data_IF_319105014580
#
_entry.id   IF_319105014580
#
_cell.length_a   1.000
_cell.length_b   1.000
_cell.length_c   1.000
_cell.angle_alpha   90.00
_cell.angle_beta   90.00
_cell.angle_gamma   90.00
#
_symmetry.space_group_name_H-M   'P 1'
#
loop_
_entity.id
_entity.type
_entity.pdbx_description
1 polymer ?
#
# COMPACT_ATOMS: atom_id res chain seq x y z
N UNK A 1 21.28 27.74 -3.71
CA UNK A 1 22.45 28.75 -3.95
C UNK A 1 22.56 30.00 -5.16
N UNK A 2 21.70 30.00 -6.40
CA UNK A 2 21.41 30.82 -7.43
C UNK A 2 20.49 31.90 -7.08
N UNK A 3 19.71 31.90 -6.39
CA UNK A 3 18.93 32.78 -5.43
C UNK A 3 19.45 34.01 -5.01
N UNK A 4 20.64 33.75 -4.29
CA UNK A 4 21.75 34.46 -3.78
C UNK A 4 22.30 35.82 -4.18
N UNK A 5 22.35 36.14 -5.73
CA UNK A 5 22.97 37.26 -5.93
C UNK A 5 21.53 37.79 -6.69
N UNK A 6 20.44 37.55 -7.08
CA UNK A 6 19.10 38.44 -7.65
C UNK A 6 19.14 39.91 -6.12
N UNK A 7 19.34 40.88 -7.13
CA UNK A 7 18.35 41.15 -5.99
C UNK A 7 17.10 41.91 -6.00
N UNK A 8 16.64 41.26 -4.99
CA UNK A 8 14.84 41.46 -4.90
C UNK A 8 14.76 42.58 -4.37
N UNK A 9 13.72 43.61 -4.39
CA UNK A 9 13.29 44.15 -3.63
C UNK A 9 12.64 43.95 -2.16
N UNK A 10 13.16 45.01 -1.25
CA UNK A 10 12.89 45.14 0.48
C UNK A 10 11.77 44.38 0.34
N UNK A 11 10.27 44.43 -0.74
CA UNK A 11 9.19 43.70 -0.14
C UNK A 11 9.11 42.24 -0.53
N UNK A 12 9.43 41.91 -1.57
CA UNK A 12 9.90 40.67 -2.23
C UNK A 12 10.45 39.90 -0.93
N UNK A 13 11.72 40.04 -0.64
CA UNK A 13 12.37 39.67 0.17
C UNK A 13 11.36 39.45 1.78
N UNK A 14 10.90 40.46 2.13
CA UNK A 14 10.09 40.24 3.19
C UNK A 14 9.20 39.07 3.25
N UNK A 15 8.47 39.38 1.40
CA UNK A 15 7.26 38.45 1.66
C UNK A 15 8.04 36.74 1.40
N UNK A 16 9.54 36.50 0.93
CA UNK A 16 9.83 35.61 1.05
C UNK A 16 10.43 34.69 1.98
N UNK A 17 10.69 35.43 3.46
CA UNK A 17 10.80 35.07 4.44
C UNK A 17 9.76 34.71 5.03
N UNK A 18 8.42 35.73 4.77
CA UNK A 18 7.10 35.85 5.13
C UNK A 18 6.55 33.69 5.38
N UNK A 19 6.75 33.68 3.83
CA UNK A 19 6.43 32.36 3.27
C UNK A 19 7.91 31.01 3.78
N UNK A 20 8.60 31.73 4.11
CA UNK A 20 9.56 30.34 4.24
C UNK A 20 10.59 29.74 2.90
N UNK A 21 10.48 30.74 2.08
CA UNK A 21 11.58 30.95 0.80
C UNK A 21 12.68 31.13 1.41
N UNK A 22 13.37 32.32 2.29
CA UNK A 22 14.23 32.08 2.77
C UNK A 22 14.22 32.30 4.18
N UNK A 23 15.48 31.86 4.72
CA UNK A 23 15.55 31.74 6.67
C UNK A 23 17.37 32.26 6.24
N UNK A 24 17.44 33.18 7.67
CA UNK A 24 18.33 33.57 8.24
C UNK A 24 19.36 32.31 9.09
N UNK A 25 18.66 30.88 9.42
CA UNK A 25 19.42 29.71 9.70
C UNK A 25 20.63 29.51 9.14
N UNK A 26 21.66 28.98 9.22
CA UNK A 26 22.58 28.22 8.70
C UNK A 26 22.34 26.78 8.16
N UNK A 27 23.00 25.92 7.90
CA UNK A 27 22.35 24.89 7.66
C UNK A 27 22.56 23.57 8.80
N UNK A 28 23.23 23.44 9.99
CA UNK A 28 23.15 23.02 10.98
C UNK A 28 22.04 23.34 11.83
N UNK A 29 21.22 24.56 11.96
CA UNK A 29 20.14 24.97 12.65
C UNK A 29 18.80 24.65 11.37
N UNK A 30 18.68 24.59 10.49
CA UNK A 30 17.98 23.97 9.31
C UNK A 30 17.71 22.60 9.52
N UNK A 31 18.67 22.06 9.45
CA UNK A 31 18.90 20.14 9.51
C UNK A 31 18.34 20.42 11.13
N UNK A 32 18.58 20.78 12.16
CA UNK A 32 18.24 20.38 13.80
C UNK A 32 16.36 20.95 13.52
N UNK A 33 16.11 22.07 12.72
CA UNK A 33 14.63 21.96 12.92
C UNK A 33 13.89 21.11 11.71
N UNK A 34 14.43 20.85 11.05
CA UNK A 34 13.86 19.54 9.97
C UNK A 34 13.73 18.04 11.15
N UNK A 35 14.95 18.16 11.30
CA UNK A 35 14.93 16.83 12.71
C UNK A 35 13.73 16.49 13.70
N UNK A 36 13.78 18.11 14.00
CA UNK A 36 12.22 18.57 15.02
C UNK A 36 10.90 18.26 14.91
N UNK A 37 10.81 18.80 13.63
CA UNK A 37 9.94 18.75 12.41
C UNK A 37 9.16 17.18 12.43
N UNK A 38 10.43 16.75 12.23
CA UNK A 38 10.23 15.31 11.65
C UNK A 38 9.43 14.25 13.25
N UNK A 39 10.50 14.50 14.04
CA UNK A 39 10.02 14.38 15.02
C UNK A 39 8.71 14.47 15.38
N UNK A 40 8.26 15.85 15.60
CA UNK A 40 6.77 16.19 15.85
C UNK A 40 5.48 15.34 14.77
N UNK A 41 5.78 15.51 13.82
CA UNK A 41 5.04 14.46 12.88
C UNK A 41 4.92 12.91 13.05
N UNK A 42 6.35 12.67 13.38
CA UNK A 42 6.11 11.19 13.99
C UNK A 42 4.75 10.81 15.00
N UNK A 43 5.35 11.87 16.12
CA UNK A 43 4.33 11.62 17.24
C UNK A 43 2.99 11.71 16.93
N UNK A 44 2.83 12.90 16.07
CA UNK A 44 1.24 12.84 15.48
C UNK A 44 0.40 11.79 14.96
N UNK A 45 1.25 11.50 14.02
CA UNK A 45 1.36 10.10 12.67
C UNK A 45 0.94 8.54 14.23
N UNK A 46 1.90 8.63 15.38
CA UNK A 46 1.46 7.62 16.08
C UNK A 46 0.45 7.53 16.53
N UNK A 47 -0.55 9.07 16.87
CA UNK A 47 -1.67 9.37 17.29
C UNK A 47 -3.09 9.59 16.75
N UNK A 48 -2.78 8.96 15.50
CA UNK A 48 -3.91 8.97 14.23
C UNK A 48 -4.19 7.58 14.48
N UNK A 49 -5.56 7.19 13.39
CA UNK A 49 -5.95 6.31 13.35
C UNK A 49 -4.98 4.94 12.86
N UNK A 50 -5.46 3.76 14.14
CA UNK A 50 -4.76 2.49 13.53
C UNK A 50 -5.31 1.53 12.70
N UNK A 51 -4.52 1.15 11.81
CA UNK A 51 -4.96 0.38 11.21
C UNK A 51 -4.98 -1.29 11.04
N UNK A 52 -5.60 -1.91 11.17
CA UNK A 52 -5.56 -3.40 11.37
C UNK A 52 -5.86 -4.57 10.12
N UNK A 53 -5.22 -5.82 10.20
CA UNK A 53 -5.57 -6.67 9.17
C UNK A 53 -5.67 -8.14 10.02
N UNK A 54 -6.22 -9.17 9.15
CA UNK A 54 -5.86 -10.81 9.33
C UNK A 54 -5.83 -11.45 8.10
N UNK A 55 -4.32 -11.68 8.41
CA UNK A 55 -3.60 -12.58 7.72
C UNK A 55 -4.21 -14.17 7.76
N UNK A 56 -5.42 -14.18 6.92
CA UNK A 56 -5.83 -15.12 7.23
C UNK A 56 -5.55 -16.91 7.30
N UNK A 57 -4.35 -17.07 6.66
CA UNK A 57 -3.56 -18.31 5.97
C UNK A 57 -2.68 -17.61 5.15
N UNK A 58 -1.22 -18.29 5.51
CA UNK A 58 -0.46 -18.16 3.71
C UNK A 58 -0.48 -18.90 2.94
N UNK A 59 -1.47 -20.05 2.95
CA UNK A 59 -1.76 -20.97 1.78
C UNK A 59 -2.93 -20.19 0.54
N UNK A 60 -2.03 -20.15 -0.43
CA UNK A 60 -2.44 -19.75 -1.68
C UNK A 60 -2.71 -20.71 -2.92
N UNK A 61 -4.35 -20.54 -3.56
CA UNK A 61 -4.22 -21.59 -4.67
C UNK A 61 -3.98 -20.95 -6.13
N UNK A 62 -2.79 -20.00 -5.91
CA UNK A 62 -2.17 -19.66 -7.18
C UNK A 62 -0.79 -19.92 -6.68
N UNK A 63 0.20 -19.94 -8.31
CA UNK A 63 1.74 -19.76 -8.26
C UNK A 63 2.70 -18.59 -9.02
N UNK A 64 2.33 -17.21 -8.41
CA UNK A 64 2.42 -15.98 -8.86
C UNK A 64 4.10 -15.79 -8.76
N UNK A 65 5.08 -15.84 -9.79
CA UNK A 65 6.33 -15.86 -9.80
C UNK A 65 7.03 -14.95 -9.34
N UNK A 66 6.09 -13.83 -9.11
CA UNK A 66 6.89 -12.76 -8.25
C UNK A 66 6.14 -12.57 -6.37
N UNK A 67 5.52 -13.35 -6.49
CA UNK A 67 4.56 -13.02 -5.22
C UNK A 67 6.15 -13.40 -3.79
N UNK A 68 6.29 -12.42 -3.32
CA UNK A 68 6.92 -12.12 -2.10
C UNK A 68 6.67 -13.34 -1.02
N UNK A 69 5.71 -13.95 -1.25
CA UNK A 69 5.49 -15.05 0.18
C UNK A 69 5.54 -16.36 -0.67
N UNK A 70 6.27 -16.33 -1.91
CA UNK A 70 6.70 -17.98 -2.23
C UNK A 70 8.26 -18.61 -1.52
N UNK A 71 8.71 -17.92 -0.80
CA UNK A 71 9.60 -18.01 -0.17
C UNK A 71 9.61 -19.01 1.65
N UNK A 72 8.14 -18.30 2.12
CA UNK A 72 7.49 -18.40 2.99
C UNK A 72 6.85 -20.01 2.92
N UNK A 73 5.91 -19.99 1.67
CA UNK A 73 5.07 -21.33 1.19
C UNK A 73 5.99 -22.52 1.12
N UNK A 74 7.42 -22.52 1.01
CA UNK A 74 8.24 -23.17 0.71
C UNK A 74 8.93 -24.57 1.79
N UNK A 75 8.86 -23.62 3.14
CA UNK A 75 9.16 -24.47 4.23
C UNK A 75 8.02 -25.51 4.36
N UNK A 76 7.36 -25.90 4.38
CA UNK A 76 6.58 -26.69 4.19
C UNK A 76 4.79 -27.03 4.13
N UNK A 77 3.93 -27.44 3.05
CA UNK A 77 2.90 -27.66 2.66
C UNK A 77 1.98 -27.19 4.14
N UNK A 78 2.42 -27.74 5.27
CA UNK A 78 1.51 -27.99 6.25
C UNK A 78 1.34 -26.60 7.00
N UNK A 79 2.44 -25.96 7.71
CA UNK A 79 3.14 -24.67 7.85
C UNK A 79 1.66 -23.42 6.93
N UNK A 80 1.94 -23.34 5.90
CA UNK A 80 1.18 -21.87 5.24
C UNK A 80 -0.55 -22.91 5.62
N UNK A 81 -0.73 -23.81 5.31
CA UNK A 81 -2.12 -24.18 5.88
C UNK A 81 -2.91 -23.84 6.84
N UNK A 82 -2.24 -23.57 8.24
CA UNK A 82 -2.52 -22.89 9.35
C UNK A 82 -3.73 -21.84 9.26
N UNK A 83 -5.02 -22.28 9.42
CA UNK A 83 -5.66 -20.45 9.55
C UNK A 83 -5.71 -20.40 10.88
N UNK A 84 -6.55 -19.55 11.07
CA UNK A 84 -6.95 -19.30 12.70
C UNK A 84 -8.01 -20.03 13.33
N UNK A 85 -7.56 -20.32 14.62
CA UNK A 85 -8.60 -20.85 15.01
C UNK A 85 -9.88 -19.66 15.78
N UNK A 86 -11.05 -19.61 16.01
CA UNK A 86 -11.92 -19.33 16.87
C UNK A 86 -11.92 -18.28 18.14
N UNK A 87 -10.79 -19.30 18.75
CA UNK A 87 -10.24 -18.62 20.10
C UNK A 87 -9.67 -17.92 19.19
N UNK A 88 -8.18 -17.56 18.63
CA UNK A 88 -7.31 -16.56 18.49
C UNK A 88 -7.76 -15.36 17.71
N UNK A 89 -9.08 -15.83 16.80
CA UNK A 89 -9.60 -14.51 16.52
C UNK A 89 -10.36 -13.47 17.74
N UNK A 90 -10.64 -13.91 18.45
CA UNK A 90 -11.13 -13.35 19.71
C UNK A 90 -9.87 -12.57 20.15
N UNK A 91 -9.30 -13.22 20.72
CA UNK A 91 -7.66 -12.56 21.20
C UNK A 91 -6.98 -11.77 20.07
N UNK A 92 -6.86 -11.85 18.54
CA UNK A 92 -6.76 -10.45 17.80
C UNK A 92 -7.75 -9.43 17.73
N UNK A 93 -8.51 -9.53 18.24
CA UNK A 93 -10.34 -8.53 18.50
C UNK A 93 -9.44 -7.88 19.56
N UNK A 94 -9.04 -8.75 21.01
CA UNK A 94 -8.96 -8.07 21.88
C UNK A 94 -6.99 -7.26 21.62
N UNK A 95 -6.22 -7.82 20.93
CA UNK A 95 -4.99 -7.36 21.04
C UNK A 95 -5.05 -6.22 20.01
N UNK A 96 -5.98 -5.95 19.63
CA UNK A 96 -6.65 -4.46 18.85
C UNK A 96 -6.47 -3.41 19.82
N UNK A 97 -7.35 -3.72 20.57
CA UNK A 97 -7.25 -3.07 22.13
C UNK A 97 -6.67 -2.84 22.96
N UNK A 98 -5.95 -3.65 23.16
CA UNK A 98 -4.93 -3.63 24.03
C UNK A 98 -3.27 -2.33 23.03
N UNK A 99 -3.54 -2.77 21.57
CA UNK A 99 -2.43 -2.06 20.93
C UNK A 99 -3.14 -0.33 21.03
N UNK A 100 -4.43 -0.08 20.75
CA UNK A 100 -4.84 1.42 20.80
C UNK A 100 -6.63 1.15 21.55
N UNK A 101 -6.07 1.60 22.87
CA UNK A 101 -7.85 1.15 23.88
C UNK A 101 -8.68 2.53 23.40
N UNK A 102 -8.23 3.52 22.80
CA UNK A 102 -9.69 4.61 22.04
C UNK A 102 -10.19 3.69 20.54
N UNK A 103 -11.31 3.42 20.69
CA UNK A 103 -11.81 2.51 19.63
C UNK A 103 -12.26 3.72 18.07
N UNK A 104 -12.10 4.72 18.79
CA UNK A 104 -12.55 5.83 17.53
C UNK A 104 -11.33 5.63 16.91
N UNK A 105 -10.15 5.67 17.39
CA UNK A 105 -8.98 5.54 16.93
C UNK A 105 -8.48 4.76 15.70
N UNK A 106 -9.62 3.43 15.76
CA UNK A 106 -9.57 2.08 14.76
C UNK A 106 -9.70 2.99 13.43
N UNK A 107 -9.07 2.33 12.41
CA UNK A 107 -10.00 2.73 11.14
C UNK A 107 -11.02 1.22 11.37
N UNK A 108 -12.30 1.42 11.00
CA UNK A 108 -13.63 1.28 11.36
C UNK A 108 -13.30 -0.43 9.76
N UNK A 109 -12.53 -0.14 8.81
CA UNK A 109 -12.22 -1.23 8.05
C UNK A 109 -11.20 -2.04 8.57
N UNK A 110 -11.56 -3.19 8.64
CA UNK A 110 -10.27 -4.59 8.52
C UNK A 110 -10.04 -5.16 7.65
N UNK A 111 -8.83 -5.24 7.13
CA UNK A 111 -8.41 -5.75 6.10
C UNK A 111 -8.17 -7.19 5.75
N UNK A 112 -8.94 -8.23 5.13
CA UNK A 112 -8.55 -9.63 4.80
C UNK A 112 -7.55 -9.77 4.38
N UNK A 113 -6.51 -11.05 4.40
CA UNK A 113 -5.15 -10.61 3.72
C UNK A 113 -4.49 -12.31 4.03
N UNK A 114 -3.31 -11.97 3.39
CA UNK A 114 -2.73 -13.61 3.15
C UNK A 114 -2.53 -14.22 2.24
N UNK A 115 -1.75 -15.37 1.69
CA UNK A 115 -2.09 -15.99 0.53
C UNK A 115 -3.05 -16.32 -0.34
N UNK A 116 -4.21 -16.29 0.22
CA UNK A 116 -5.27 -16.13 -0.29
C UNK A 116 -6.61 -15.72 0.72
N UNK A 117 -6.69 -14.79 1.28
CA UNK A 117 -7.92 -14.95 2.27
C UNK A 117 -9.08 -15.66 1.88
N UNK A 118 -9.80 -15.74 0.83
CA UNK A 118 -11.36 -16.23 0.32
C UNK A 118 -11.10 -17.40 -0.71
N UNK A 119 -10.24 -18.57 0.27
CA UNK A 119 -10.39 -19.66 -0.42
C UNK A 119 -11.10 -20.15 0.05
N UNK A 120 -12.17 -21.03 -0.01
CA UNK A 120 -13.26 -22.01 -0.34
C UNK A 120 -13.09 -22.95 0.92
N UNK A 121 -11.96 -22.92 0.93
CA UNK A 121 -11.62 -23.83 2.43
C UNK A 121 -11.46 -22.73 3.88
N UNK A 122 -11.11 -21.46 3.27
CA UNK A 122 -11.49 -20.52 4.74
C UNK A 122 -12.84 -20.25 5.10
N UNK A 123 -13.48 -20.67 4.23
CA UNK A 123 -15.33 -20.14 4.45
C UNK A 123 -15.57 -20.00 6.11
N UNK A 124 -15.75 -20.92 6.84
CA UNK A 124 -15.63 -21.08 8.28
C UNK A 124 -15.27 -20.21 9.14
N UNK A 125 -14.30 -20.11 9.16
CA UNK A 125 -13.46 -18.75 10.20
C UNK A 125 -13.34 -17.50 9.15
N UNK A 126 -13.43 -17.52 8.09
CA UNK A 126 -14.15 -15.96 7.42
C UNK A 126 -15.21 -15.44 7.93
N UNK A 127 -16.27 -16.54 7.83
CA UNK A 127 -17.83 -16.44 9.05
C UNK A 127 -17.47 -15.79 9.98
N UNK A 128 -16.82 -16.50 10.89
CA UNK A 128 -16.34 -16.37 12.09
C UNK A 128 -15.82 -14.84 12.81
N UNK A 129 -14.71 -14.56 11.82
CA UNK A 129 -14.10 -13.45 11.73
C UNK A 129 -14.84 -11.82 11.43
N UNK A 130 -16.16 -12.21 10.33
CA UNK A 130 -16.72 -11.32 9.98
C UNK A 130 -17.62 -11.18 11.00
N UNK A 131 -18.82 -12.16 11.07
CA UNK A 131 -19.34 -12.08 12.41
C UNK A 131 -18.83 -11.14 13.50
N UNK A 132 -17.70 -11.67 14.27
CA UNK A 132 -17.18 -11.06 15.24
C UNK A 132 -16.79 -9.96 15.61
N UNK A 133 -16.23 -9.27 13.90
CA UNK A 133 -15.84 -7.92 13.50
C UNK A 133 -17.05 -6.58 13.70
N UNK A 134 -18.30 -7.34 12.96
CA UNK A 134 -19.49 -6.85 12.45
C UNK A 134 -20.20 -6.52 13.77
N UNK A 135 -20.09 -7.50 15.16
CA UNK A 135 -20.87 -7.34 16.39
C UNK A 135 -19.58 -6.15 17.20
N UNK A 136 -18.61 -5.82 16.73
CA UNK A 136 -17.67 -5.03 17.59
C UNK A 136 -17.92 -3.39 16.50
N UNK A 137 -18.85 -3.50 15.06
CA UNK A 137 -18.77 -2.28 14.79
C UNK A 137 -17.85 -2.14 13.62
N UNK A 138 -17.09 -3.00 13.10
CA UNK A 138 -15.92 -3.43 12.31
C UNK A 138 -16.86 -3.42 10.76
N UNK A 139 -16.02 -2.97 9.37
CA UNK A 139 -16.45 -3.74 8.00
C UNK A 139 -15.04 -4.03 7.72
N UNK A 140 -15.25 -4.25 6.43
CA UNK A 140 -14.08 -5.31 6.23
C UNK A 140 -13.76 -4.94 4.32
N UNK A 141 -12.54 -4.97 4.09
CA UNK A 141 -12.37 -4.95 2.80
C UNK A 141 -11.36 -6.18 2.49
N UNK A 142 -11.53 -7.14 1.52
CA UNK A 142 -10.17 -7.94 0.73
C UNK A 142 -9.39 -7.61 0.07
N UNK A 143 -8.04 -7.91 0.24
CA UNK A 143 -7.06 -8.19 -1.18
C UNK A 143 -6.84 -9.45 -1.53
N UNK A 144 -7.26 -10.09 -2.48
CA UNK A 144 -7.59 -11.29 -2.98
C UNK A 144 -7.47 -11.60 -4.52
N UNK A 145 -6.72 -12.98 -5.12
CA UNK A 145 -7.14 -13.10 -6.24
C UNK A 145 -8.41 -13.24 -7.27
N UNK A 146 -9.16 -13.11 -6.55
CA UNK A 146 -10.56 -13.19 -6.88
C UNK A 146 -11.12 -14.53 -7.64
N UNK A 147 -10.38 -15.46 -7.18
CA UNK A 147 -11.08 -17.03 -7.84
C UNK A 147 -12.05 -17.48 -7.39
N UNK A 148 -11.84 -17.44 -5.80
CA UNK A 148 -12.92 -18.37 -5.28
C UNK A 148 -14.29 -17.50 -5.04
N UNK A 149 -14.37 -16.08 -5.08
CA UNK A 149 -15.01 -15.43 -4.82
C UNK A 149 -17.25 -16.10 -4.83
N UNK A 150 -17.17 -16.86 -5.64
CA UNK A 150 -18.36 -17.55 -5.92
C UNK A 150 -18.84 -18.01 -4.58
N UNK A 151 -18.41 -18.57 -3.52
CA UNK A 151 -17.93 -19.42 -1.74
C UNK A 151 -18.46 -18.02 -1.02
N UNK A 152 -18.21 -16.99 -1.41
CA UNK A 152 -18.13 -15.86 -0.49
C UNK A 152 -19.56 -14.65 -1.35
N UNK A 153 -20.47 -15.06 -1.84
CA UNK A 153 -21.26 -14.24 -2.51
C UNK A 153 -22.23 -13.79 -1.90
N UNK A 154 -22.67 -14.25 -0.51
CA UNK A 154 -23.86 -14.08 0.43
C UNK A 154 -23.00 -13.52 1.37
N UNK A 155 -21.88 -12.87 1.63
CA UNK A 155 -21.32 -12.04 2.71
C UNK A 155 -20.75 -10.93 1.45
N UNK A 156 -20.70 -11.20 0.71
CA UNK A 156 -20.29 -9.93 -0.35
C UNK A 156 -21.62 -8.89 -0.32
N UNK A 157 -21.38 -8.20 0.68
CA UNK A 157 -22.63 -6.89 0.85
C UNK A 157 -22.06 -5.78 0.97
N UNK A 158 -22.43 -4.58 0.81
CA UNK A 158 -22.22 -3.30 1.29
C UNK A 158 -22.66 -3.32 3.15
N UNK A 159 -21.93 -3.01 3.56
CA UNK A 159 -21.50 -2.68 5.01
C UNK A 159 -20.96 -3.88 5.87
N UNK A 160 -20.59 -4.71 5.17
CA UNK A 160 -19.85 -6.06 5.84
C UNK A 160 -18.64 -5.94 4.75
N UNK A 161 -18.58 -6.28 3.93
CA UNK A 161 -17.54 -6.31 3.05
C UNK A 161 -17.40 -5.00 2.00
N UNK A 162 -16.52 -4.14 1.87
CA UNK A 162 -17.18 -2.54 1.50
C UNK A 162 -16.39 -2.65 0.25
N UNK A 163 -15.22 -3.57 0.08
CA UNK A 163 -14.64 -3.70 -0.70
C UNK A 163 -13.45 -4.39 -1.40
N UNK A 164 -12.99 -4.71 -2.27
CA UNK A 164 -11.99 -6.10 -3.19
C UNK A 164 -11.45 -5.44 -4.13
N UNK A 165 -9.74 -5.95 -3.75
CA UNK A 165 -8.90 -5.35 -4.43
C UNK A 165 -8.68 -6.54 -4.80
N UNK A 166 -8.47 -6.77 -6.80
CA UNK A 166 -8.37 -8.00 -7.42
C UNK A 166 -7.30 -7.71 -8.10
N UNK A 167 -6.22 -8.66 -8.27
CA UNK A 167 -5.06 -8.62 -9.32
C UNK A 167 -5.65 -9.19 -10.35
N UNK A 168 -5.00 -8.22 -11.75
CA UNK A 168 -5.54 -8.77 -13.14
C UNK A 168 -3.84 -8.55 -13.82
N UNK A 169 -3.18 -9.23 -14.24
CA UNK A 169 -1.98 -8.75 -14.57
C UNK A 169 -2.02 -9.11 -16.33
N UNK A 170 -2.64 -8.46 -16.86
CA UNK A 170 -2.54 -8.04 -18.58
C UNK A 170 -3.53 -8.93 -18.50
N UNK A 171 -3.27 -9.50 -20.54
CA UNK A 171 -4.25 -9.89 -21.26
C UNK A 171 -4.69 -11.11 -21.02
N UNK A 172 -5.30 -12.14 -21.20
CA UNK A 172 -5.89 -13.52 -20.67
C UNK A 172 -4.36 -14.26 -20.94
N UNK A 173 -3.75 -14.57 -21.81
CA UNK A 173 -2.71 -15.15 -21.72
C UNK A 173 -1.43 -15.22 -21.06
N UNK A 174 -1.27 -13.97 -20.80
CA UNK A 174 -0.29 -13.15 -20.11
C UNK A 174 -0.92 -13.17 -18.46
N UNK A 175 -2.08 -12.97 -18.32
CA UNK A 175 -2.19 -13.24 -17.00
C UNK A 175 -2.05 -14.52 -16.47
N UNK A 176 -2.93 -15.43 -17.16
CA UNK A 176 -2.98 -17.56 -16.98
C UNK A 176 -1.51 -17.40 -16.79
N UNK A 177 -0.39 -16.67 -17.47
CA UNK A 177 1.53 -17.26 -17.36
C UNK A 177 1.66 -16.47 -15.97
N UNK A 178 1.63 -16.15 -15.80
CA UNK A 178 1.90 -15.05 -14.53
C UNK A 178 1.20 -15.34 -13.39
N UNK A 179 -0.31 -15.68 -13.62
CA UNK A 179 -1.32 -16.03 -12.12
C UNK A 179 -1.94 -17.60 -12.50
N UNK A 180 -1.21 -18.74 -12.24
CA UNK A 180 -1.15 -19.50 -12.68
C UNK A 180 -1.39 -20.04 -11.09
N UNK A 181 -3.24 -20.75 -11.77
CA UNK A 181 -3.89 -21.23 -10.33
C UNK A 181 -3.38 -23.05 -10.40
N UNK A 182 -2.89 -23.71 -9.34
CA UNK A 182 -1.69 -24.57 -9.31
C UNK A 182 -2.77 -25.35 -9.80
N UNK A 183 -3.68 -25.97 -9.97
CA UNK A 183 -4.48 -27.11 -10.65
C UNK A 183 -4.96 -26.52 -11.54
N UNK A 184 -5.47 -25.69 -11.88
CA UNK A 184 -6.66 -25.56 -12.85
C UNK A 184 -6.03 -24.78 -14.23
N UNK A 185 -4.74 -24.43 -14.03
CA UNK A 185 -3.68 -23.81 -14.90
C UNK A 185 -4.15 -22.20 -15.31
N UNK A 186 -5.58 -22.36 -15.32
CA UNK A 186 -5.89 -21.15 -15.99
C UNK A 186 -6.75 -20.06 -14.97
N UNK A 187 -6.97 -18.78 -14.98
CA UNK A 187 -7.65 -17.84 -14.26
C UNK A 187 -8.34 -16.79 -14.28
N UNK A 188 -8.05 -16.24 -15.89
CA UNK A 188 -8.53 -15.11 -16.46
C UNK A 188 -9.97 -15.01 -15.94
N UNK A 189 -10.34 -15.95 -17.03
CA UNK A 189 -11.84 -15.79 -17.18
C UNK A 189 -13.10 -16.02 -16.25
N UNK A 190 -12.44 -16.51 -15.19
CA UNK A 190 -12.99 -16.42 -13.88
C UNK A 190 -13.03 -15.38 -12.66
N UNK A 191 -11.71 -14.96 -12.87
CA UNK A 191 -11.20 -14.18 -12.54
C UNK A 191 -12.25 -12.22 -13.07
N UNK A 192 -12.75 -12.59 -14.15
CA UNK A 192 -13.64 -11.71 -14.67
C UNK A 192 -14.58 -11.48 -14.63
N UNK A 193 -15.42 -12.83 -14.40
CA UNK A 193 -16.94 -13.28 -14.02
C UNK A 193 -16.94 -12.70 -12.13
N UNK A 194 -16.23 -13.30 -11.99
CA UNK A 194 -16.25 -13.19 -10.34
C UNK A 194 -16.27 -11.47 -10.20
N UNK A 195 -15.24 -10.58 -10.71
CA UNK A 195 -15.60 -9.01 -11.08
C UNK A 195 -16.98 -8.68 -11.11
N UNK A 196 -17.32 -9.08 -11.96
CA UNK A 196 -18.92 -8.77 -12.70
C UNK A 196 -19.89 -9.13 -11.34
N UNK A 197 -19.34 -10.15 -10.90
CA UNK A 197 -20.69 -10.37 -9.88
C UNK A 197 -20.21 -9.59 -8.82
N UNK A 198 -19.28 -9.44 -8.62
CA UNK A 198 -19.16 -8.61 -7.23
C UNK A 198 -19.57 -7.10 -7.25
N UNK A 199 -19.46 -6.28 -8.42
CA UNK A 199 -19.46 -5.32 -9.03
C UNK A 199 -21.10 -4.93 -8.88
N UNK A 200 -22.06 -5.88 -9.46
CA UNK A 200 -23.34 -6.23 -9.63
C UNK A 200 -24.09 -6.22 -8.12
N UNK A 201 -23.52 -6.73 -7.26
CA UNK A 201 -23.57 -6.52 -5.90
C UNK A 201 -23.24 -5.44 -5.00
N UNK A 202 -23.22 -4.35 -5.40
CA UNK A 202 -22.44 -2.95 -5.15
C UNK A 202 -21.41 -2.88 -4.43
N UNK A 203 -20.26 -3.87 -4.53
CA UNK A 203 -19.35 -4.38 -3.62
C UNK A 203 -18.62 -3.57 -4.56
N UNK A 204 -17.55 -2.21 -4.06
CA UNK A 204 -16.03 -1.73 -4.92
C UNK A 204 -15.15 -2.65 -5.32
N UNK A 205 -15.16 -2.46 -6.38
CA UNK A 205 -13.73 -3.31 -6.88
C UNK A 205 -12.99 -2.33 -7.44
N UNK A 206 -11.17 -2.88 -6.26
CA UNK A 206 -10.29 -2.23 -7.27
C UNK A 206 -9.41 -3.08 -8.00
N UNK A 207 -9.38 -2.84 -9.19
CA UNK A 207 -8.12 -4.40 -10.48
C UNK A 207 -6.78 -3.44 -9.87
N UNK A 208 -5.98 -4.09 -9.55
CA UNK A 208 -4.71 -4.01 -9.20
C UNK A 208 -4.17 -4.89 -10.24
N UNK A 209 -3.10 -4.02 -11.47
CA UNK A 209 -2.71 -4.68 -12.42
C UNK A 209 -1.00 -4.27 -12.19
N UNK A 210 -0.27 -5.42 -11.73
CA UNK A 210 0.93 -5.37 -11.18
C UNK A 210 2.08 -5.12 -12.60
N UNK A 211 2.59 -4.21 -12.93
CA UNK A 211 3.26 -3.88 -14.62
C UNK A 211 4.24 -3.47 -14.41
N UNK A 212 4.94 -4.33 -15.38
CA UNK A 212 6.48 -4.04 -15.10
C UNK A 212 6.64 -3.89 -17.09
N UNK A 213 7.74 -3.76 -17.65
CA UNK A 213 7.67 -3.52 -19.38
C UNK A 213 7.14 -4.90 -20.15
N UNK A 214 6.85 -6.19 -19.48
CA UNK A 214 6.13 -6.98 -20.37
C UNK A 214 4.95 -7.09 -20.66
N UNK A 215 4.11 -6.39 -19.32
CA UNK A 215 2.79 -6.16 -19.40
C UNK A 215 2.09 -5.07 -19.51
N UNK A 216 2.84 -4.25 -20.01
CA UNK A 216 2.48 -2.26 -19.76
C UNK A 216 1.56 -1.98 -21.07
N UNK A 217 1.69 -2.77 -22.00
CA UNK A 217 1.01 -2.64 -23.29
C UNK A 217 -0.58 -3.56 -23.26
N UNK A 218 -0.62 -4.06 -22.11
CA UNK A 218 -1.79 -4.70 -21.86
C UNK A 218 -2.89 -3.96 -20.93
N UNK A 219 -2.56 -2.64 -20.63
CA UNK A 219 -3.32 -2.19 -19.94
C UNK A 219 -4.31 -1.19 -20.77
N UNK A 220 -3.84 -0.94 -21.89
CA UNK A 220 -5.25 -0.80 -22.87
C UNK A 220 -5.64 -2.23 -23.48
N UNK A 221 -5.50 -3.38 -23.25
CA UNK A 221 -6.48 -4.55 -23.67
C UNK A 221 -7.50 -4.28 -22.37
N UNK A 222 -7.01 -4.28 -21.40
CA UNK A 222 -7.62 -4.04 -20.23
C UNK A 222 -8.36 -3.25 -19.72
N UNK A 223 -8.42 -1.98 -20.38
CA UNK A 223 -9.27 -1.10 -20.15
C UNK A 223 -10.15 -1.20 -21.31
N UNK A 224 -10.03 -1.59 -22.51
CA UNK A 224 -11.31 -1.85 -23.96
C UNK A 224 -12.13 -2.77 -22.90
N UNK A 225 -11.75 -3.76 -22.72
CA UNK A 225 -12.15 -5.12 -22.04
C UNK A 225 -13.16 -4.51 -20.70
N UNK A 226 -12.66 -4.04 -20.08
CA UNK A 226 -13.83 -3.48 -19.03
C UNK A 226 -15.06 -2.30 -19.41
N UNK A 227 -14.50 -1.92 -20.86
CA UNK A 227 -15.65 -0.97 -20.97
C UNK A 227 -16.69 -1.38 -21.91
N UNK A 228 -15.92 -2.24 -22.65
CA UNK A 228 -16.86 -3.64 -23.45
C UNK A 228 -18.20 -4.59 -22.46
N UNK A 229 -17.72 -4.64 -21.70
CA UNK A 229 -18.21 -5.46 -20.12
C UNK A 229 -19.02 -4.41 -19.54
N UNK A 230 -19.07 -3.27 -19.52
CA UNK A 230 -19.41 -2.08 -19.04
C UNK A 230 -19.08 -1.72 -17.62
N UNK A 231 -17.98 -2.23 -17.16
CA UNK A 231 -17.33 -2.33 -15.57
C UNK A 231 -16.87 -0.59 -15.47
N UNK A 232 -16.53 -0.38 -16.38
CA UNK A 232 -15.37 1.16 -16.21
C UNK A 232 -16.53 1.96 -16.56
N UNK A 233 -18.02 2.01 -16.37
CA UNK A 233 -19.09 3.17 -16.37
C UNK A 233 -19.77 3.02 -14.69
N UNK A 234 -18.88 1.59 -14.20
CA UNK A 234 -19.87 1.84 -12.59
C UNK A 234 -19.12 2.42 -11.92
N UNK A 235 -19.81 3.45 -10.90
CA UNK A 235 -19.22 4.30 -9.86
C UNK A 235 -18.20 3.32 -9.20
N UNK A 236 -18.27 2.14 -8.71
CA UNK A 236 -17.89 1.57 -7.55
C UNK A 236 -16.64 0.17 -8.29
N UNK A 237 -16.33 0.65 -9.83
CA UNK A 237 -15.29 0.00 -10.44
C UNK A 237 -13.87 1.28 -10.64
N UNK A 238 -13.26 0.38 -10.18
CA UNK A 238 -11.71 0.96 -10.18
C UNK A 238 -10.81 0.53 -10.81
N UNK A 239 -9.82 0.71 -11.79
CA UNK A 239 -8.42 -0.09 -12.36
C UNK A 239 -7.29 0.79 -12.11
N UNK A 240 -6.30 0.01 -11.43
CA UNK A 240 -4.68 0.77 -11.67
C UNK A 240 -3.92 0.37 -11.99
N UNK A 241 -2.58 0.72 -12.18
CA UNK A 241 -1.37 0.04 -12.43
C UNK A 241 -0.43 0.34 -11.47
N UNK A 242 0.13 -0.28 -10.91
CA UNK A 242 1.04 -0.93 -9.80
C UNK A 242 2.35 -1.43 -10.07
N UNK A 243 3.64 -0.39 -10.18
CA UNK A 243 5.25 -0.81 -10.31
C UNK A 243 5.30 -2.15 -9.42
N UNK A 244 5.85 -3.13 -10.19
CA UNK A 244 5.94 -4.59 -10.31
C UNK A 244 7.36 -4.01 -9.54
N UNK A 245 8.21 -4.53 -8.35
CA UNK A 245 9.66 -4.33 -7.59
C UNK A 245 10.02 -5.54 -7.63
N UNK A 246 10.83 -6.02 -8.27
CA UNK A 246 11.69 -6.91 -8.00
C UNK A 246 12.28 -6.80 -6.60
N UNK A 247 12.48 -7.83 -6.03
CA UNK A 247 13.28 -8.17 -4.91
C UNK A 247 14.51 -9.01 -5.07
N UNK A 248 15.82 -8.73 -4.32
CA UNK A 248 16.75 -8.89 -4.70
C UNK A 248 17.36 -10.29 -5.14
N UNK A 249 16.17 -11.61 -3.94
CA UNK A 249 16.32 -12.76 -4.48
C UNK A 249 15.19 -13.23 -5.83
N UNK A 250 14.58 -12.26 -6.24
CA UNK A 250 14.24 -12.83 -7.66
C UNK A 250 15.35 -13.13 -8.85
N UNK A 251 15.12 -14.40 -8.77
CA UNK A 251 15.42 -15.61 -9.79
C UNK A 251 14.88 -15.20 -11.23
N UNK A 252 15.57 -14.33 -12.09
CA UNK A 252 15.44 -13.72 -13.50
C UNK A 252 14.41 -15.08 -13.84
N UNK A 253 12.98 -14.68 -13.95
CA UNK A 253 12.09 -14.96 -14.14
C UNK A 253 12.05 -14.43 -15.82
N UNK A 254 11.97 -15.18 -17.00
CA UNK A 254 12.07 -14.54 -18.49
C UNK A 254 10.62 -13.83 -18.43
N UNK A 255 9.60 -14.76 -17.39
CA UNK A 255 8.54 -13.90 -17.57
C UNK A 255 8.27 -12.58 -17.00
N UNK A 256 9.09 -11.78 -16.49
CA UNK A 256 9.09 -10.95 -15.62
C UNK A 256 10.22 -9.78 -16.07
N UNK A 257 10.31 -7.99 -16.24
CA UNK A 257 10.99 -7.21 -16.81
C UNK A 257 10.87 -6.28 -15.82
N UNK A 258 11.42 -6.17 -14.80
CA UNK A 258 11.29 -5.00 -14.10
C UNK A 258 11.94 -3.81 -14.54
N UNK A 259 11.00 -2.51 -14.31
CA UNK A 259 11.47 -0.73 -14.37
C UNK A 259 11.80 -0.29 -13.30
N UNK A 260 12.20 0.95 -13.68
CA UNK A 260 12.49 1.88 -12.06
C UNK A 260 11.02 2.45 -12.30
N UNK A 261 10.88 3.37 -11.35
CA UNK A 261 9.51 4.20 -11.13
C UNK A 261 10.00 5.20 -12.01
N UNK A 262 11.01 5.79 -12.28
CA UNK A 262 11.01 6.60 -13.30
C UNK A 262 10.03 6.33 -14.38
N UNK A 263 10.68 5.45 -15.10
CA UNK A 263 10.39 4.80 -16.43
C UNK A 263 9.06 4.30 -16.28
N UNK A 264 8.40 3.79 -15.22
CA UNK A 264 6.85 3.62 -15.23
C UNK A 264 6.31 4.58 -15.35
N UNK A 265 6.61 5.97 -14.66
CA UNK A 265 5.51 7.05 -14.74
C UNK A 265 6.00 7.32 -16.39
N UNK A 266 7.26 7.56 -16.86
CA UNK A 266 7.35 8.38 -18.33
C UNK A 266 6.43 7.42 -19.04
N UNK A 267 6.44 6.70 -19.39
CA UNK A 267 5.48 5.28 -20.07
C UNK A 267 3.75 5.42 -19.55
N UNK A 268 3.44 5.97 -18.43
CA UNK A 268 2.30 6.30 -18.60
C UNK A 268 1.75 7.69 -18.96
N UNK A 269 2.62 8.63 -18.89
CA UNK A 269 3.02 9.94 -19.50
C UNK A 269 2.69 9.99 -21.18
N UNK A 270 3.52 9.16 -21.59
CA UNK A 270 3.48 9.15 -23.08
C UNK A 270 1.92 8.16 -23.44
N UNK A 271 1.67 7.62 -22.85
CA UNK A 271 0.55 6.32 -23.64
C UNK A 271 -0.90 7.13 -23.20
N UNK A 272 -0.42 8.29 -22.72
CA UNK A 272 -2.37 8.61 -22.18
C UNK A 272 -2.99 8.23 -21.11
N UNK A 273 -2.99 6.93 -20.65
CA UNK A 273 -3.77 6.19 -19.96
C UNK A 273 -4.84 7.09 -19.31
N UNK A 274 -6.15 6.30 -19.05
CA UNK A 274 -7.26 6.90 -18.67
C UNK A 274 -6.92 6.43 -17.14
N UNK A 275 -6.15 5.24 -16.89
CA UNK A 275 -5.92 4.47 -16.18
C UNK A 275 -5.02 5.36 -14.67
N UNK A 276 -5.32 5.19 -13.63
CA UNK A 276 -4.46 5.68 -12.16
C UNK A 276 -3.11 4.80 -12.41
N UNK A 277 -1.91 5.77 -12.28
CA UNK A 277 -0.66 4.59 -11.84
C UNK A 277 -0.59 4.75 -10.57
N UNK A 278 0.16 4.22 -9.59
CA UNK A 278 0.44 4.21 -8.22
C UNK A 278 1.23 4.87 -7.95
N UNK A 279 1.44 6.37 -7.84
CA UNK A 279 2.10 7.39 -7.30
C UNK A 279 2.07 7.43 -5.30
N UNK A 280 1.65 6.94 -4.74
CA UNK A 280 1.45 6.49 -3.01
C UNK A 280 1.01 8.37 -3.14
N UNK A 281 -0.48 8.48 -3.75
CA UNK A 281 -1.21 9.38 -3.15
C UNK A 281 -0.45 10.97 -3.66
N UNK A 282 0.84 11.13 -4.03
CA UNK A 282 1.54 12.03 -4.50
C UNK A 282 0.26 13.11 -5.08
N UNK A 283 0.05 12.94 -6.19
CA UNK A 283 -1.01 13.84 -7.47
C UNK A 283 -1.92 13.71 -6.85
N UNK A 284 -3.10 13.05 -5.98
CA UNK A 284 -3.94 13.49 -5.29
C UNK A 284 -3.66 14.36 -3.88
N UNK A 285 -2.89 14.25 -3.49
CA UNK A 285 -2.30 15.16 -2.68
C UNK A 285 -2.07 16.73 -2.91
N UNK A 286 -1.33 16.87 -4.03
CA UNK A 286 -1.22 18.14 -4.64
C UNK A 286 -2.14 18.87 -5.52
N UNK A 287 -2.99 18.08 -6.08
CA UNK A 287 -4.52 18.50 -6.74
C UNK A 287 -5.45 19.02 -5.42
N UNK A 288 -5.04 18.18 -4.41
CA UNK A 288 -6.20 18.64 -3.28
C UNK A 288 -5.54 20.36 -2.63
N UNK A 289 -4.11 19.96 -2.34
CA UNK A 289 -3.02 21.17 -1.83
C UNK A 289 -4.34 22.32 -2.54
N UNK A 290 -4.08 22.60 -3.90
CA UNK A 290 -4.07 23.62 -4.93
C UNK A 290 -5.64 23.83 -4.95
N UNK A 291 -6.68 23.08 -5.18
CA UNK A 291 -8.17 23.29 -5.22
C UNK A 291 -8.36 23.71 -3.67
N UNK A 292 -7.84 23.29 -2.23
CA UNK A 292 -8.61 24.10 -1.17
C UNK A 292 -7.45 25.21 -0.66
N UNK A 293 -6.37 25.11 -1.52
CA UNK A 293 -5.46 26.16 -0.76
C UNK A 293 -5.12 26.27 0.59
N UNK A 294 -5.41 24.94 0.94
CA UNK A 294 -4.30 24.15 2.16
C UNK A 294 -2.90 23.94 1.97
N UNK A 295 -2.18 24.06 3.13
CA UNK A 295 -0.57 23.60 2.71
C UNK A 295 -0.71 22.22 2.74
N UNK A 296 0.09 21.81 1.98
CA UNK A 296 0.78 20.52 1.56
C UNK A 296 0.97 19.68 2.56
N UNK A 297 0.19 18.80 2.79
CA UNK A 297 0.25 17.59 4.36
C UNK A 297 1.64 17.60 4.16
N UNK A 298 2.56 17.63 5.14
CA UNK A 298 3.85 16.94 5.83
C UNK A 298 3.89 15.81 6.65
N UNK A 299 5.05 15.09 6.38
CA UNK A 299 4.93 13.88 7.19
C UNK A 299 6.24 13.28 6.84
N UNK A 300 6.67 12.63 8.01
CA UNK A 300 8.17 12.46 8.02
C UNK A 300 8.32 10.78 8.53
N UNK A 301 6.92 9.90 7.66
CA UNK A 301 7.44 8.64 7.88
C UNK A 301 6.27 8.21 6.23
N UNK A 302 6.63 6.88 5.37
CA UNK A 302 5.88 6.83 4.47
C UNK A 302 4.92 6.17 4.27
N UNK A 303 4.35 5.19 5.30
CA UNK A 303 2.85 4.56 5.68
C UNK A 303 2.98 3.66 7.00
N UNK A 304 1.73 3.80 7.04
CA UNK A 304 1.05 3.58 8.38
C UNK A 304 1.69 2.29 9.05
N UNK A 305 2.78 1.38 8.33
CA UNK A 305 3.41 0.35 8.71
C UNK A 305 4.18 1.23 9.90
N UNK A 306 4.94 2.35 9.90
CA UNK A 306 5.53 2.93 10.57
C UNK A 306 5.08 3.84 11.90
N UNK A 307 3.85 3.94 12.02
CA UNK A 307 3.06 4.64 12.49
C UNK A 307 1.69 3.78 13.71
N UNK A 308 1.80 2.15 13.55
CA UNK A 308 0.89 1.57 14.13
C UNK A 308 -0.52 0.34 13.43
N UNK A 309 0.22 0.11 12.54
CA UNK A 309 -0.80 -0.81 11.37
C UNK A 309 -0.02 -2.10 12.29
N UNK A 310 -0.94 -3.15 12.20
CA UNK A 310 -0.99 -4.45 13.11
C UNK A 310 -1.59 -5.87 11.90
N UNK A 311 -0.83 -6.53 11.44
CA UNK A 311 -1.18 -7.51 10.73
C UNK A 311 -1.39 -8.89 11.55
N UNK A 312 -2.38 -9.34 11.91
CA UNK A 312 -2.48 -10.85 13.00
C UNK A 312 -2.53 -11.81 11.92
N UNK A 313 -1.70 -12.84 12.16
CA UNK A 313 -1.50 -13.93 11.66
C UNK A 313 -1.75 -15.45 12.60
N UNK A 314 -1.85 -16.67 11.61
CA UNK A 314 -2.84 -17.63 12.53
C UNK A 314 -1.64 -18.27 13.61
N UNK A 315 -0.50 -17.55 13.75
CA UNK A 315 0.09 -18.50 14.84
C UNK A 315 0.18 -17.33 15.90
N UNK A 316 -0.55 -16.80 16.31
CA UNK A 316 -0.42 -15.67 17.67
C UNK A 316 0.66 -14.61 17.22
N UNK A 317 1.18 -14.36 16.02
CA UNK A 317 2.39 -13.33 16.14
C UNK A 317 1.53 -12.29 15.25
N UNK A 318 2.14 -10.68 15.13
CA UNK A 318 1.30 -9.50 14.43
C UNK A 318 3.07 -8.83 13.83
N UNK A 319 2.36 -8.39 12.60
CA UNK A 319 3.31 -7.96 11.62
C UNK A 319 3.00 -6.04 11.76
N UNK A 320 3.53 -5.58 10.89
CA UNK A 320 3.36 -3.94 10.95
C UNK A 320 3.29 -3.93 9.44
N UNK A 321 4.07 -4.51 8.10
CA UNK A 321 4.47 -4.71 6.85
C UNK A 321 3.41 -5.66 5.95
N UNK A 322 2.69 -5.95 5.06
CA UNK A 322 2.50 -6.63 4.53
C UNK A 322 3.52 -7.34 3.28
N UNK A 323 4.42 -6.66 3.09
CA UNK A 323 5.39 -7.88 2.57
C UNK A 323 6.43 -8.41 3.44
N UNK A 324 6.37 -8.28 4.89
CA UNK A 324 7.31 -8.79 5.53
C UNK A 324 6.41 -9.91 6.49
N UNK A 325 5.23 -10.19 6.49
CA UNK A 325 4.31 -11.35 6.83
C UNK A 325 5.23 -12.64 6.52
N UNK A 326 5.21 -13.58 7.84
CA UNK A 326 5.94 -14.77 7.75
C UNK A 326 7.47 -14.74 7.90
N UNK A 327 8.18 -13.97 7.72
CA UNK A 327 9.52 -13.67 8.27
C UNK A 327 9.77 -13.14 9.70
N UNK A 328 10.39 -13.65 10.08
CA UNK A 328 10.32 -14.14 11.48
C UNK A 328 11.28 -12.75 12.46
N UNK A 329 12.02 -12.41 11.76
CA UNK A 329 12.61 -10.90 11.91
C UNK A 329 12.18 -9.41 11.89
N UNK A 330 10.49 -9.59 11.16
CA UNK A 330 9.79 -9.06 11.45
C UNK A 330 8.37 -8.59 12.25
N UNK A 331 8.68 -10.19 12.75
CA UNK A 331 7.57 -9.99 14.00
C UNK A 331 7.69 -8.51 14.98
N UNK A 332 6.49 -8.33 14.92
CA UNK A 332 6.34 -7.20 16.18
C UNK A 332 6.30 -7.34 17.17
N UNK A 333 5.36 -8.15 17.41
CA UNK A 333 4.74 -9.04 18.42
C UNK A 333 3.99 -9.95 18.63
N UNK A 334 3.82 -10.49 19.68
CA UNK A 334 3.02 -11.93 19.94
C UNK A 334 1.50 -12.19 20.42
N UNK A 335 0.03 -12.03 20.57
CA UNK A 335 -1.04 -11.91 21.08
C UNK A 335 -1.40 -12.96 21.32
N UNK A 336 -1.00 -14.88 20.50
CA UNK A 336 -1.83 -15.52 21.11
C UNK A 336 -1.89 -16.13 22.58
N UNK A 337 -0.93 -15.48 23.30
CA UNK A 337 -1.31 -15.74 24.57
C UNK A 337 -2.17 -14.92 25.36
N UNK A 338 -2.87 -14.20 25.06
CA UNK A 338 -3.89 -13.04 25.28
C UNK A 338 -3.03 -11.89 26.55
N UNK A 339 -2.07 -11.91 26.12
CA UNK A 339 -1.05 -10.60 26.56
C UNK A 339 -0.33 -10.22 24.79
N UNK A 340 -0.53 -8.65 24.89
CA UNK A 340 0.66 -8.42 23.96
C UNK A 340 1.82 -8.12 24.35
N UNK A 341 2.65 -8.56 23.74
CA UNK A 341 4.05 -8.53 23.93
C UNK A 341 4.85 -8.34 22.70
N UNK A 342 5.43 -6.85 22.95
CA UNK A 342 6.35 -6.46 21.46
C UNK A 342 7.59 -6.93 21.74
N UNK A 343 8.27 -6.96 20.41
CA UNK A 343 9.14 -7.77 20.11
C UNK A 343 10.48 -6.37 19.86
N UNK A 344 11.96 -6.64 19.79
CA UNK A 344 12.77 -5.92 19.25
C UNK A 344 12.53 -5.17 18.01
N UNK A 345 11.98 -5.84 16.93
CA UNK A 345 11.70 -5.23 15.82
C UNK A 345 10.76 -4.33 15.66
N UNK A 346 9.71 -4.12 17.32
CA UNK A 346 8.89 -3.22 17.25
C UNK A 346 9.15 -1.66 17.24
N UNK A 347 10.47 -1.91 17.48
CA UNK A 347 11.50 -0.46 17.62
C UNK A 347 11.86 -0.14 16.09
N UNK A 348 11.99 -1.00 15.30
CA UNK A 348 12.71 -0.55 14.33
C UNK A 348 11.47 -0.14 13.33
N UNK A 349 10.40 -0.56 12.91
CA UNK A 349 8.88 -0.41 12.48
C UNK A 349 8.93 1.21 13.23
N UNK A 350 8.52 1.73 14.66
CA UNK A 350 7.32 2.52 15.11
C UNK A 350 8.25 3.46 15.51
N UNK A 351 9.25 3.42 15.42
CA UNK A 351 10.25 4.59 15.73
C UNK A 351 11.30 4.94 14.50
N UNK A 352 11.36 4.48 13.42
CA UNK A 352 11.81 4.76 12.33
C UNK A 352 10.91 5.95 11.65
N UNK A 353 12.05 7.55 10.97
CA UNK A 353 11.36 8.16 10.08
C UNK A 353 12.13 8.73 9.92
N UNK A 354 12.35 9.71 9.25
CA UNK A 354 13.14 10.41 8.15
C UNK A 354 14.49 10.65 8.76
N UNK A 355 14.17 11.03 10.14
CA UNK A 355 15.09 11.83 10.82
C UNK A 355 16.23 10.79 11.26
N UNK A 356 16.04 9.03 10.85
CA UNK A 356 17.24 8.36 11.23
C UNK A 356 17.71 8.20 10.42
N UNK A 357 17.56 8.73 9.13
CA UNK A 357 18.71 7.96 7.93
C UNK A 357 19.15 9.69 7.47
N UNK A 358 20.30 9.36 7.33
CA UNK A 358 21.15 10.48 7.10
C UNK A 358 20.71 11.24 5.83
N UNK A 359 20.48 10.46 4.74
CA UNK A 359 20.20 10.32 3.71
C UNK A 359 19.05 11.48 3.61
N UNK A 360 17.97 10.96 4.10
CA UNK A 360 16.42 11.73 4.24
C UNK A 360 16.59 12.78 4.91
N UNK A 361 17.00 13.06 6.12
CA UNK A 361 17.38 13.85 6.95
C UNK A 361 17.72 15.47 6.06
N UNK A 362 18.78 15.11 5.19
CA UNK A 362 18.88 15.93 4.27
C UNK A 362 18.57 16.50 3.15
N UNK A 363 17.67 15.49 2.67
CA UNK A 363 16.58 15.88 1.49
C UNK A 363 15.88 16.53 1.35
N UNK A 364 15.63 17.80 0.53
CA UNK A 364 14.70 18.58 0.64
C UNK A 364 13.27 17.75 -0.10
N UNK A 365 12.59 16.52 -0.20
CA UNK A 365 11.35 15.96 -0.41
C UNK A 365 11.41 15.17 0.74
N UNK A 366 12.41 14.94 2.29
CA UNK A 366 12.38 14.23 3.05
C UNK A 366 10.58 14.26 3.54
N UNK A 367 10.71 15.42 4.11
CA UNK A 367 8.98 15.58 4.28
C UNK A 367 7.70 15.42 3.79
N UNK A 368 7.83 15.55 2.35
CA UNK A 368 6.91 15.15 1.38
C UNK A 368 6.99 13.33 1.33
N UNK A 369 8.26 12.69 0.84
CA UNK A 369 8.50 11.55 0.59
C UNK A 369 8.41 10.60 1.73
N UNK A 370 8.63 10.92 3.19
CA UNK A 370 9.05 10.32 4.17
C UNK A 370 9.96 8.76 5.03
N UNK A 371 10.69 9.34 3.48
CA UNK A 371 11.92 8.16 3.52
C UNK A 371 11.75 7.14 2.96
N UNK A 372 10.57 6.67 2.21
CA UNK A 372 10.00 5.72 1.44
C UNK A 372 10.16 4.42 2.01
N UNK A 373 10.05 3.31 1.19
CA UNK A 373 9.52 1.82 1.78
C UNK A 373 10.40 1.42 2.67
N UNK A 374 10.49 1.57 3.81
CA UNK A 374 11.12 0.69 5.34
C UNK A 374 11.05 -1.13 4.89
N UNK A 375 10.31 -1.80 4.67
CA UNK A 375 10.67 -3.22 3.98
C UNK A 375 11.37 -3.11 2.81
N UNK A 376 11.90 -2.18 1.48
CA UNK A 376 12.91 -2.45 0.25
C UNK A 376 13.80 -1.93 0.77
N UNK A 377 14.16 -1.11 2.22
CA UNK A 377 15.31 -0.72 2.60
C UNK A 377 15.75 -1.77 3.56
N UNK A 378 15.21 -2.42 4.17
CA UNK A 378 15.81 -3.80 4.95
C UNK A 378 16.14 -4.79 3.73
N UNK A 379 15.32 -4.87 2.86
CA UNK A 379 15.58 -6.12 1.77
C UNK A 379 16.78 -5.62 0.69
N UNK A 380 17.48 -4.67 0.97
CA UNK A 380 18.32 -3.83 -0.11
C UNK A 380 19.64 -4.34 0.61
N UNK A 381 20.09 -4.30 2.01
CA UNK A 381 20.96 -4.13 2.41
C UNK A 381 21.68 -5.39 3.51
N UNK A 382 22.82 -5.37 2.57
CA UNK A 382 23.76 -6.32 2.93
C UNK A 382 24.31 -6.32 4.82
N UNK A 383 23.81 -5.48 5.43
CA UNK A 383 24.16 -4.68 6.56
C UNK A 383 23.23 -3.81 7.26
N UNK A 384 22.42 -4.53 7.85
CA UNK A 384 21.48 -3.64 8.95
C UNK A 384 20.58 -2.30 9.01
N UNK A 385 19.80 -2.38 9.72
CA UNK A 385 18.63 -1.37 9.79
C UNK A 385 19.00 -0.02 9.46
N UNK A 386 18.35 0.68 8.85
CA UNK A 386 17.98 2.21 9.02
C UNK A 386 18.65 3.08 7.86
N UNK A 387 18.43 2.15 6.65
CA UNK A 387 18.74 2.89 5.51
C UNK A 387 17.40 2.95 4.57
N UNK A 388 17.34 4.38 4.14
CA UNK A 388 16.34 4.26 3.26
C UNK A 388 16.16 3.40 1.95
N UNK A 389 14.84 4.18 1.36
CA UNK A 389 14.62 3.40 -0.21
C UNK A 389 14.14 4.53 -1.18
N UNK A 390 14.78 5.16 -1.59
CA UNK A 390 14.04 6.67 -2.70
C UNK A 390 13.31 6.28 -3.76
N UNK A 391 13.53 5.14 -4.76
CA UNK A 391 12.80 5.12 -5.63
C UNK A 391 12.51 5.94 -6.24
N UNK A 392 13.09 7.23 -6.67
CA UNK A 392 13.10 8.15 -7.58
C UNK A 392 11.93 9.24 -6.84
N UNK A 393 12.02 9.09 -6.03
CA UNK A 393 10.90 10.19 -5.43
C UNK A 393 10.76 11.41 -6.25
N UNK A 394 11.92 11.85 -6.35
CA UNK A 394 11.91 13.60 -6.82
C UNK A 394 11.09 13.30 -8.01
N UNK A 395 11.83 12.55 -9.17
CA UNK A 395 10.95 12.39 -11.02
C UNK A 395 9.63 12.16 -10.31
N UNK A 396 9.07 10.95 -9.23
CA UNK A 396 7.44 11.02 -9.32
C UNK A 396 7.08 12.30 -9.10
N UNK A 397 7.35 12.60 -7.87
CA UNK A 397 6.90 14.64 -7.44
C UNK A 397 6.93 15.08 -8.49
N UNK A 398 8.10 15.44 -9.26
CA UNK A 398 7.91 16.68 -10.70
C UNK A 398 6.74 16.04 -11.82
N UNK A 399 6.66 15.24 -11.67
CA UNK A 399 5.47 14.01 -12.71
C UNK A 399 3.88 14.76 -12.43
N UNK A 400 4.33 14.54 -11.14
CA UNK A 400 2.61 14.84 -10.50
C UNK A 400 2.57 16.13 -10.14
N UNK A 401 3.51 17.31 -10.13
CA UNK A 401 3.21 18.06 -10.13
C UNK A 401 2.58 18.98 -11.48
N UNK A 402 3.49 18.47 -13.01
CA UNK A 402 3.17 18.43 -14.32
C UNK A 402 1.41 17.63 -14.52
N UNK A 403 1.13 16.77 -13.80
CA UNK A 403 -0.23 16.44 -14.18
C UNK A 403 -0.91 17.16 -13.56
N UNK A 404 -0.93 17.47 -12.23
CA UNK A 404 -1.72 18.56 -11.40
C UNK A 404 -2.15 19.73 -11.96
N UNK A 405 -0.77 20.18 -12.64
CA UNK A 405 -0.81 21.65 -13.53
C UNK A 405 -1.60 21.43 -14.63
N UNK A 406 -1.40 20.25 -15.85
CA UNK A 406 -2.30 20.18 -16.77
C UNK A 406 -3.74 20.13 -16.68
N UNK A 407 -3.80 19.54 -15.56
CA UNK A 407 -4.95 19.36 -15.38
C UNK A 407 -6.40 20.81 -14.65
N UNK A 408 -5.65 21.54 -14.09
CA UNK A 408 -6.09 22.62 -13.32
C UNK A 408 -6.27 23.68 -14.81
N UNK A 409 -4.81 23.78 -15.67
CA UNK A 409 -4.91 24.72 -17.04
C UNK A 409 -6.32 24.24 -17.92
N UNK A 410 -6.11 22.73 -17.83
CA UNK A 410 -7.29 22.57 -18.93
C UNK A 410 -8.49 22.67 -18.42
N UNK A 411 -9.17 22.62 -16.83
CA UNK A 411 -10.15 22.51 -16.81
C UNK A 411 -10.73 24.33 -16.34
N UNK A 412 -9.68 24.95 -16.90
CA UNK A 412 -9.67 26.24 -17.17
C UNK A 412 -10.72 27.10 -15.07
N UNK A 413 -10.22 26.54 -14.36
CA UNK A 413 -10.61 26.25 -12.76
C UNK A 413 -10.19 27.29 -11.72
N UNK A 414 -9.00 28.01 -12.40
CA UNK A 414 -7.96 28.81 -11.98
C UNK A 414 -7.05 29.48 -12.64
N UNK A 415 -8.23 30.50 -13.84
CA UNK A 415 -8.22 31.84 -14.49
C UNK A 415 -9.05 32.48 -13.77
#
# INVERSE_FOLDING_TARGET
>A
EEFVDSPFSAETTKMLYSRGYLTDKNIDEELNYVQHLAHLFHQRDKKLFKSFAFLVAYNCNFRCPYCFETNISQDGRHWSKRVFSKELVDKAYEAMLLIEPQKELHNKIITLYGGEPLLKENREIIDYILKRGKSLGYKFDAITNGYDLQAYMDVLTPGLIEALQITVDGCKERHDERRTHYVMGKSFDKIIENIGMALQRGIKVMVRVNTDANNFADLHYLGQLFEQLGYSSLPNFKMYSALLRGDNNDVTSQKLKYIGAKKFHDLHKKEKFRYNCQDYGTLNKIEATIRTKKIFELHSIYCGAQSGSAIFDPYGDFYSCYQTVGDKKHIIGHYGKGILKYSDASKHWYEHNISVSHKCSHCKYGLLCGGGCLAKADYNIESGFGKSFCNDYPSVFAIAVNKAYDVLVTNKQFL
#
